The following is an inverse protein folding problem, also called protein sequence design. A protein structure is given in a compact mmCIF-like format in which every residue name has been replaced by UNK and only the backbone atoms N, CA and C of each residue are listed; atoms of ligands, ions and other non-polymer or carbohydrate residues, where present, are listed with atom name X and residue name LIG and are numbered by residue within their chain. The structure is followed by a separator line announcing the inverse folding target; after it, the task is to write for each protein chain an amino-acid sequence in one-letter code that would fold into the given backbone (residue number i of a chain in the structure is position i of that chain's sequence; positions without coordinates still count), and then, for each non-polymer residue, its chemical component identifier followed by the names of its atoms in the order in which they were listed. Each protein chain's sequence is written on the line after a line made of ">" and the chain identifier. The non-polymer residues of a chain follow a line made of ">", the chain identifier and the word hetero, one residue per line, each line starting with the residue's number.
data_IF_200103250637
#
_entry.id   IF_200103250637
#
_cell.length_a   1.000
_cell.length_b   1.000
_cell.length_c   1.000
_cell.angle_alpha   90.00
_cell.angle_beta   90.00
_cell.angle_gamma   90.00
#
_symmetry.space_group_name_H-M   'P 1'
#
loop_
_entity.id
_entity.type
_entity.pdbx_description
1 polymer ?
#
# COMPACT_ATOMS: atom_id res chain seq x y z
N UNK A 1 -21.34 4.77 15.74
CA UNK A 1 -20.86 5.04 17.22
C UNK A 1 -20.34 6.02 17.50
N UNK A 2 -19.87 6.47 18.91
CA UNK A 2 -20.09 7.64 19.46
C UNK A 2 -18.27 7.65 19.36
N UNK A 3 -17.97 6.82 19.43
CA UNK A 3 -16.23 6.39 19.70
C UNK A 3 -15.81 5.18 19.11
N UNK A 4 -14.39 5.73 18.55
CA UNK A 4 -14.05 3.99 18.55
C UNK A 4 -13.72 2.73 19.76
N UNK A 5 -14.00 3.10 20.21
CA UNK A 5 -14.06 1.88 21.74
C UNK A 5 -15.35 1.49 21.29
N UNK A 6 -16.30 2.30 21.70
CA UNK A 6 -17.47 1.85 21.03
C UNK A 6 -17.97 0.95 20.03
N UNK A 7 -17.30 1.31 18.92
CA UNK A 7 -17.11 1.07 17.52
C UNK A 7 -16.44 -0.42 17.55
N UNK A 8 -15.50 -0.66 18.20
CA UNK A 8 -14.30 -1.91 17.54
C UNK A 8 -15.31 -3.13 18.79
N UNK A 9 -16.58 -2.61 19.08
CA UNK A 9 -17.31 -3.86 20.36
C UNK A 9 -18.75 -4.39 18.27
N UNK A 10 -18.70 -3.65 17.31
CA UNK A 10 -19.69 -3.83 16.42
C UNK A 10 -18.64 -4.86 14.94
N UNK A 11 -19.77 -5.45 14.44
CA UNK A 11 -18.66 -6.27 13.30
C UNK A 11 -18.80 -5.25 12.60
N UNK A 12 -17.30 -4.57 11.63
CA UNK A 12 -17.12 -3.77 10.53
C UNK A 12 -16.98 -1.99 10.87
N UNK A 13 -17.32 -2.12 12.56
CA UNK A 13 -17.41 -0.87 13.17
C UNK A 13 -16.04 -0.14 13.16
N UNK A 14 -15.05 -0.53 12.62
CA UNK A 14 -13.46 -0.18 12.26
C UNK A 14 -12.99 -0.41 11.30
N UNK A 15 -12.62 0.57 10.38
CA UNK A 15 -11.84 0.19 9.51
C UNK A 15 -10.29 0.57 9.95
N UNK A 16 -9.49 -0.05 9.41
CA UNK A 16 -7.82 0.07 9.20
C UNK A 16 -6.98 0.50 8.19
N UNK A 17 -6.89 1.21 7.57
CA UNK A 17 -5.48 1.61 6.64
C UNK A 17 -3.92 1.16 6.84
N UNK A 18 -3.73 0.35 6.58
CA UNK A 18 -2.40 -0.08 6.30
C UNK A 18 -1.49 0.44 5.00
N UNK A 19 -0.24 0.58 5.66
CA UNK A 19 0.82 1.64 4.64
C UNK A 19 2.26 0.62 5.27
N UNK A 20 2.44 -0.55 4.42
CA UNK A 20 3.99 -0.45 4.68
C UNK A 20 4.90 0.24 4.43
N UNK A 21 6.09 0.47 4.96
CA UNK A 21 7.76 0.87 4.69
C UNK A 21 8.50 -0.43 4.02
N UNK A 22 9.57 0.27 3.35
CA UNK A 22 10.98 -0.30 3.32
C UNK A 22 11.99 0.97 3.26
N UNK A 23 12.82 0.46 3.38
CA UNK A 23 14.32 1.04 3.90
C UNK A 23 14.35 1.53 2.48
N UNK A 24 15.27 2.77 2.29
CA UNK A 24 15.55 3.51 1.34
C UNK A 24 16.89 4.33 1.67
N UNK A 25 17.64 5.02 0.72
CA UNK A 25 18.77 5.84 0.79
C UNK A 25 18.00 7.22 1.22
N UNK A 26 17.46 7.78 1.21
CA UNK A 26 16.77 9.33 0.77
C UNK A 26 15.64 9.29 2.10
N UNK A 27 15.79 10.09 2.97
CA UNK A 27 14.43 11.04 3.94
C UNK A 27 13.13 10.74 2.88
N UNK A 28 11.79 10.25 3.81
CA UNK A 28 11.01 10.95 3.35
C UNK A 28 10.49 12.24 4.34
N UNK A 29 10.43 13.00 3.62
CA UNK A 29 10.06 14.36 3.97
C UNK A 29 8.85 14.89 4.18
N UNK A 30 7.72 13.44 4.22
CA UNK A 30 6.57 13.12 4.37
C UNK A 30 6.17 12.93 5.85
N UNK A 31 7.10 11.93 6.40
CA UNK A 31 7.35 11.88 7.75
C UNK A 31 8.13 12.82 8.77
N UNK A 32 8.76 13.98 8.22
CA UNK A 32 9.63 14.60 9.13
C UNK A 32 9.17 15.09 10.54
N UNK A 33 7.66 15.86 10.44
CA UNK A 33 6.68 16.19 11.35
C UNK A 33 6.79 15.01 12.59
N UNK A 34 6.40 13.99 12.14
CA UNK A 34 6.86 12.33 12.87
C UNK A 34 7.64 12.32 13.44
N UNK A 35 9.14 12.21 12.39
CA UNK A 35 10.12 11.49 13.55
C UNK A 35 10.62 13.07 13.81
N UNK A 36 10.39 13.95 13.92
CA UNK A 36 10.97 15.30 15.25
C UNK A 36 10.25 14.45 16.10
N UNK A 37 8.97 14.84 16.35
CA UNK A 37 8.21 14.44 16.89
C UNK A 37 8.57 13.55 18.04
N UNK A 38 8.68 12.36 17.01
CA UNK A 38 8.85 10.69 17.83
C UNK A 38 10.41 10.63 18.75
N UNK A 39 11.38 11.42 17.92
CA UNK A 39 12.67 11.76 18.87
C UNK A 39 12.47 12.69 20.35
N UNK A 40 11.69 13.83 20.31
CA UNK A 40 11.36 14.75 20.86
C UNK A 40 10.72 13.91 22.72
N UNK A 41 10.12 12.68 22.16
CA UNK A 41 9.45 12.09 23.39
C UNK A 41 10.37 11.19 23.22
N UNK A 42 10.84 10.39 22.39
CA UNK A 42 12.10 8.86 22.88
C UNK A 42 13.08 9.78 23.63
N UNK A 43 13.61 11.07 23.80
CA UNK A 43 14.63 11.57 24.42
C UNK A 43 14.50 11.85 25.80
N UNK A 44 13.19 11.69 26.26
CA UNK A 44 12.15 12.18 27.46
C UNK A 44 12.09 10.93 28.47
N UNK A 45 12.32 9.74 28.26
CA UNK A 45 11.79 8.26 29.07
C UNK A 45 11.30 8.81 30.34
N UNK A 46 11.54 9.73 31.12
CA UNK A 46 11.24 10.43 32.29
C UNK A 46 10.63 11.49 32.38
N UNK A 47 10.08 12.09 30.86
CA UNK A 47 9.31 13.28 30.94
C UNK A 47 8.23 13.19 30.36
N UNK A 48 7.52 13.85 29.66
CA UNK A 48 5.42 14.36 29.62
C UNK A 48 6.13 13.34 27.87
N UNK A 49 5.28 12.40 27.82
CA UNK A 49 4.94 10.96 26.40
C UNK A 49 4.06 11.90 25.43
N UNK A 50 4.01 13.14 25.34
CA UNK A 50 3.58 14.23 24.76
C UNK A 50 4.66 15.34 24.54
N UNK A 51 4.36 15.20 22.86
CA UNK A 51 4.85 17.13 22.47
C UNK A 51 4.25 17.22 21.75
N UNK A 52 4.26 18.73 21.10
CA UNK A 52 3.30 19.78 20.00
C UNK A 52 4.34 19.38 18.84
N UNK A 53 3.45 18.61 18.11
CA UNK A 53 4.23 18.27 16.29
C UNK A 53 4.36 19.92 16.20
N UNK A 54 5.81 20.04 15.78
CA UNK A 54 5.87 21.46 14.62
C UNK A 54 5.99 21.92 13.87
N UNK A 55 5.05 20.77 12.88
CA UNK A 55 4.57 21.32 11.26
C UNK A 55 3.58 19.88 11.06
N UNK A 56 2.47 21.05 10.24
CA UNK A 56 1.52 20.15 9.34
C UNK A 56 1.32 19.01 9.52
N UNK A 57 1.01 17.76 9.96
CA UNK A 57 0.64 16.59 9.47
C UNK A 57 -0.20 16.73 8.28
N UNK A 58 0.22 16.08 6.74
CA UNK A 58 -1.17 15.60 5.96
C UNK A 58 -1.21 14.91 5.83
N UNK A 59 -2.15 14.15 6.38
CA UNK A 59 -2.22 12.19 6.54
C UNK A 59 -2.30 11.69 5.01
N UNK A 60 -2.97 12.26 3.83
CA UNK A 60 -2.90 12.13 2.59
C UNK A 60 -1.66 11.57 1.71
N UNK A 61 -0.53 12.68 2.20
CA UNK A 61 1.03 11.99 2.37
C UNK A 61 1.80 11.07 2.90
N UNK A 62 0.94 10.21 4.07
CA UNK A 62 1.66 9.13 4.25
C UNK A 62 0.80 7.89 3.84
N UNK A 63 -0.11 8.24 2.71
CA UNK A 63 -0.84 7.07 1.88
C UNK A 63 0.50 6.90 0.46
N UNK A 64 0.43 5.99 -0.38
CA UNK A 64 0.93 5.63 -1.39
C UNK A 64 0.35 6.48 -2.45
N UNK A 65 1.24 6.38 -3.44
CA UNK A 65 0.19 7.51 -4.82
C UNK A 65 -0.17 6.13 -5.90
N UNK A 66 -0.37 5.17 -5.46
CA UNK A 66 -1.28 4.47 -6.55
C UNK A 66 -2.10 3.58 -5.14
N UNK A 67 -3.25 4.60 -5.13
CA UNK A 67 -4.94 4.34 -4.03
C UNK A 67 -5.00 3.18 -4.64
N UNK A 68 -5.17 2.81 -5.86
CA UNK A 68 -6.05 1.79 -6.74
C UNK A 68 -5.69 0.27 -6.35
N UNK A 69 -4.38 0.18 -6.24
CA UNK A 69 -3.97 -1.36 -5.34
C UNK A 69 -3.81 -1.61 -4.26
N UNK A 70 -4.43 -2.43 -3.72
CA UNK A 70 -5.16 -3.04 -2.61
C UNK A 70 -5.61 -3.64 -1.93
N UNK A 71 -4.79 -4.92 -0.67
CA UNK A 71 -5.63 -6.12 -0.58
C UNK A 71 -6.66 -5.88 0.72
N UNK A 72 -8.00 -6.24 0.68
CA UNK A 72 -8.81 -6.12 1.88
C UNK A 72 -9.43 -7.52 2.24
N UNK A 73 -9.66 -7.53 3.59
CA UNK A 73 -10.39 -8.37 3.66
C UNK A 73 -10.99 -8.29 5.89
N UNK A 74 -11.75 -9.02 5.97
CA UNK A 74 -12.33 -8.71 7.45
C UNK A 74 -11.20 -9.37 9.04
N UNK A 75 -10.78 -8.65 10.01
CA UNK A 75 -10.00 -9.21 10.33
C UNK A 75 -9.97 -8.77 12.34
N UNK A 76 -9.13 -8.80 12.65
CA UNK A 76 -9.17 -7.64 14.09
C UNK A 76 -8.34 -6.86 14.50
N UNK A 77 -7.97 -6.41 15.61
CA UNK A 77 -7.20 -5.46 15.73
C UNK A 77 -5.89 -6.36 16.76
N UNK A 78 -4.86 -5.80 16.06
CA UNK A 78 -3.26 -6.37 16.57
C UNK A 78 -3.06 -5.87 17.81
N UNK A 79 -3.90 -5.49 18.71
CA UNK A 79 -3.47 -5.12 20.05
C UNK A 79 -4.41 -6.08 20.66
N UNK A 80 -4.13 -6.31 22.18
CA UNK A 80 -5.47 -6.94 23.34
C UNK A 80 -7.03 -6.35 23.13
N UNK A 81 -7.91 -6.99 23.53
CA UNK A 81 -9.43 -7.05 23.32
C UNK A 81 -9.34 -8.01 22.11
N UNK A 82 -8.38 -7.71 20.77
CA UNK A 82 -8.22 -8.40 19.57
C UNK A 82 -9.92 -8.75 19.15
N UNK A 83 -10.80 -7.76 19.09
CA UNK A 83 -12.25 -8.02 18.79
C UNK A 83 -12.12 -8.02 17.18
N UNK A 84 -13.00 -9.26 16.75
CA UNK A 84 -13.30 -9.26 14.92
C UNK A 84 -13.93 -8.17 14.51
N UNK A 85 -13.55 -6.90 14.62
CA UNK A 85 -15.01 -5.88 14.19
C UNK A 85 -13.84 -4.98 13.64
N UNK A 86 -12.66 -5.68 12.68
CA UNK A 86 -11.73 -4.56 11.55
C UNK A 86 -12.01 -4.52 10.34
N UNK A 87 -12.51 -4.55 9.60
CA UNK A 87 -12.00 -4.27 7.85
C UNK A 87 -10.63 -3.69 7.39
N UNK A 88 -9.97 -4.57 7.34
CA UNK A 88 -8.54 -4.29 6.69
C UNK A 88 -8.23 -4.00 5.65
N UNK A 89 -7.80 -2.20 5.09
CA UNK A 89 -6.85 -2.15 3.45
C UNK A 89 -5.29 -1.88 4.01
N UNK A 90 -4.88 -2.95 3.32
CA UNK A 90 -3.26 -2.90 2.99
C UNK A 90 -2.98 -2.75 1.44
N UNK A 91 -2.57 -1.26 1.64
CA UNK A 91 -1.90 -0.85 0.28
C UNK A 91 -1.12 -1.90 -0.33
N UNK A 92 -0.69 -2.43 -1.80
CA UNK A 92 0.35 -2.89 -2.40
C UNK A 92 1.63 -2.25 -2.58
N UNK A 93 1.44 -0.66 -2.48
CA UNK A 93 3.02 0.02 -2.68
C UNK A 93 3.46 0.39 -1.99
N UNK A 94 4.98 0.66 -1.58
CA UNK A 94 4.98 0.68 -0.11
C UNK A 94 5.71 2.12 0.30
N UNK A 95 5.95 3.12 1.19
CA UNK A 95 6.49 4.20 0.79
C UNK A 95 7.49 3.86 1.75
N UNK A 96 8.91 4.53 1.71
CA UNK A 96 9.89 5.00 1.83
C UNK A 96 10.20 5.22 3.32
N UNK A 97 11.78 5.17 4.10
CA UNK A 97 12.21 5.95 5.13
C UNK A 97 13.25 5.13 5.01
N UNK A 98 14.36 6.71 5.71
CA UNK A 98 15.36 6.07 5.65
C UNK A 98 15.80 5.64 6.27
N UNK A 99 16.98 4.83 6.84
CA UNK A 99 18.17 4.21 7.91
C UNK A 99 18.16 5.15 9.38
N UNK A 100 18.11 6.53 9.00
CA UNK A 100 18.17 7.10 10.11
C UNK A 100 16.96 7.55 10.34
N UNK A 101 16.04 7.97 9.64
CA UNK A 101 14.67 7.85 10.53
C UNK A 101 13.92 7.15 10.91
N UNK A 102 14.57 5.48 10.00
CA UNK A 102 13.87 4.47 11.25
C UNK A 102 14.84 3.78 12.35
N UNK A 103 15.56 4.44 12.39
CA UNK A 103 16.63 4.51 13.77
C UNK A 103 15.87 5.34 14.76
N UNK A 104 14.88 6.18 14.65
CA UNK A 104 14.52 6.86 15.56
C UNK A 104 13.45 6.15 15.91
N UNK A 105 12.47 5.32 15.69
CA UNK A 105 12.17 4.56 16.44
C UNK A 105 12.30 3.50 17.06
N UNK A 106 13.81 2.91 16.66
CA UNK A 106 14.28 2.34 17.38
C UNK A 106 15.01 2.41 18.98
N UNK A 107 14.86 3.90 19.13
CA UNK A 107 15.44 4.41 20.56
C UNK A 107 14.65 5.01 21.39
N UNK A 108 13.14 4.42 21.09
CA UNK A 108 11.91 4.47 21.95
C UNK A 108 12.04 3.47 23.35
N UNK A 109 11.66 3.79 24.39
CA UNK A 109 11.83 3.24 25.43
C UNK A 109 10.28 3.20 25.66
N UNK A 110 9.86 2.08 26.65
CA UNK A 110 8.92 2.19 27.37
C UNK A 110 9.09 1.61 29.07
N UNK A 111 8.44 1.94 30.32
CA UNK A 111 8.76 1.53 31.12
C UNK A 111 8.99 0.25 31.66
N UNK A 112 8.62 -0.80 30.74
CA UNK A 112 9.48 -2.28 30.59
C UNK A 112 10.53 -2.06 29.50
N UNK A 113 11.28 -1.47 29.33
CA UNK A 113 12.54 -1.40 28.59
C UNK A 113 12.12 -0.86 27.27
N UNK A 114 12.96 -1.33 26.22
CA UNK A 114 13.02 -0.55 25.11
C UNK A 114 12.27 -0.88 24.08
N UNK A 115 11.16 0.20 23.71
CA UNK A 115 10.03 -0.51 22.58
C UNK A 115 10.17 -1.16 21.48
N UNK A 116 10.88 -2.26 21.68
CA UNK A 116 11.53 -2.93 20.38
C UNK A 116 10.07 -4.21 20.02
N UNK A 117 9.86 -4.44 19.05
CA UNK A 117 8.97 -5.64 18.56
C UNK A 117 7.56 -5.72 18.74
N UNK A 118 7.82 -4.42 18.54
CA UNK A 118 5.68 -4.44 18.74
C UNK A 118 5.05 -3.85 17.77
N UNK A 119 5.09 -5.67 17.24
CA UNK A 119 4.10 -6.58 16.03
C UNK A 119 3.77 -7.63 16.80
N UNK A 120 2.09 -8.18 16.69
CA UNK A 120 2.24 -9.11 16.48
C UNK A 120 2.31 -9.92 15.24
N UNK A 121 3.30 -11.18 15.30
CA UNK A 121 3.01 -12.35 14.32
C UNK A 121 1.91 -12.52 13.82
N UNK A 122 2.00 -13.24 12.16
CA UNK A 122 0.96 -13.40 11.14
C UNK A 122 0.22 -14.16 11.88
N UNK A 123 -1.12 -14.19 11.99
CA UNK A 123 -2.11 -15.56 11.94
C UNK A 123 -3.03 -16.12 11.08
N UNK A 124 -2.99 -17.20 11.06
CA UNK A 124 -3.61 -18.38 10.11
C UNK A 124 -4.33 -17.46 9.28
N UNK A 125 -5.01 -17.90 8.27
CA UNK A 125 -5.83 -17.19 7.08
C UNK A 125 -7.29 -18.09 7.85
N UNK A 126 -6.95 -19.44 8.17
CA UNK A 126 -8.73 -19.90 8.98
C UNK A 126 -9.78 -19.80 7.46
N UNK A 127 -9.52 -19.82 6.75
CA UNK A 127 -10.50 -20.12 5.44
C UNK A 127 -10.96 -18.67 4.85
N UNK A 128 -10.82 -17.71 5.66
CA UNK A 128 -11.22 -16.12 4.96
C UNK A 128 -10.60 -15.60 3.92
N UNK A 129 -12.07 -15.17 2.99
CA UNK A 129 -11.72 -14.14 1.90
C UNK A 129 -10.81 -13.03 2.26
N UNK A 130 -10.06 -12.58 0.99
CA UNK A 130 -9.20 -11.84 1.17
C UNK A 130 -9.13 -11.36 -0.29
N UNK A 131 -9.62 -10.14 -0.52
CA UNK A 131 -10.02 -9.27 -2.27
C UNK A 131 -8.75 -8.49 -2.26
N UNK A 132 -7.99 -9.16 -3.22
CA UNK A 132 -7.01 -7.76 -4.02
C UNK A 132 -7.64 -6.70 -5.22
N UNK A 133 -7.84 -6.17 -4.81
CA UNK A 133 -8.01 -4.57 -5.73
C UNK A 133 -7.42 -4.05 -6.58
N UNK A 134 -7.37 -3.94 -7.91
CA UNK A 134 -6.52 -3.49 -8.62
C UNK A 134 -6.99 -3.36 -10.27
N UNK A 135 -7.34 -1.71 -9.86
CA UNK A 135 -7.68 -0.93 -10.92
C UNK A 135 -6.09 -0.66 -11.61
N UNK A 136 -5.63 -1.43 -13.04
CA UNK A 136 -4.60 -1.10 -13.95
C UNK A 136 -4.39 -2.03 -14.59
N UNK A 137 -4.75 -3.15 -14.39
CA UNK A 137 -4.50 -4.61 -14.69
C UNK A 137 -5.26 -4.76 -15.89
N UNK A 138 -6.80 -4.33 -16.00
CA UNK A 138 -7.93 -4.98 -17.04
C UNK A 138 -7.84 -4.29 -18.28
N UNK A 139 -7.48 -4.40 -19.02
CA UNK A 139 -7.27 -4.88 -20.29
C UNK A 139 -5.91 -4.31 -21.22
N UNK A 140 -4.81 -4.54 -21.03
CA UNK A 140 -4.03 -4.83 -21.85
C UNK A 140 -2.75 -6.11 -21.95
N UNK A 141 -3.37 -6.74 -21.59
CA UNK A 141 -2.37 -8.11 -21.44
C UNK A 141 -3.20 -9.56 -22.23
N UNK A 142 -4.10 -9.35 -22.70
CA UNK A 142 -5.21 -10.23 -23.30
C UNK A 142 -4.44 -9.90 -25.10
N UNK A 143 -3.43 -10.27 -25.35
CA UNK A 143 -2.67 -10.36 -26.64
C UNK A 143 -3.78 -11.43 -27.09
N UNK A 144 -4.61 -11.39 -27.72
CA UNK A 144 -5.32 -11.46 -28.92
C UNK A 144 -4.03 -12.13 -30.01
N UNK A 145 -4.33 -13.85 -29.53
CA UNK A 145 -3.84 -14.65 -30.92
C UNK A 145 -4.68 -14.28 -32.00
N UNK A 146 -3.60 -13.59 -32.93
CA UNK A 146 -4.49 -13.61 -34.81
C UNK A 146 -4.05 -14.70 -35.17
N UNK A 147 -4.85 -15.79 -35.21
CA UNK A 147 -4.43 -17.12 -36.09
C UNK A 147 -4.68 -16.38 -37.36
N UNK A 148 -3.72 -15.95 -38.00
CA UNK A 148 -3.17 -15.87 -39.44
C UNK A 148 -3.45 -17.55 -39.67
N UNK A 149 -4.73 -18.21 -40.05
CA UNK A 149 -5.53 -19.17 -41.01
C UNK A 149 -4.84 -18.23 -42.54
N UNK A 150 -3.89 -19.04 -43.58
CA UNK A 150 -3.34 -18.60 -45.01
C UNK A 150 -4.60 -18.79 -45.39
N UNK A 151 -4.93 -17.34 -46.26
CA UNK A 151 -6.08 -17.75 -47.70
C UNK A 151 -4.99 -17.36 -48.70
N UNK A 152 -4.93 -18.28 -49.84
CA UNK A 152 -3.91 -18.34 -50.55
C UNK A 152 -5.12 -18.04 -51.58
N UNK A 153 -4.63 -17.14 -52.90
CA UNK A 153 -5.09 -17.46 -54.59
C UNK A 153 -6.55 -15.96 -54.78
N UNK A 154 -6.34 -15.10 -55.39
CA UNK A 154 -7.66 -15.29 -56.64
C UNK A 154 -7.07 -13.30 -57.16
N UNK A 155 -6.07 -13.81 -58.09
CA UNK A 155 -6.55 -12.24 -59.60
C UNK A 155 -5.42 -11.21 -59.50
N UNK A 156 -4.39 -11.53 -60.74
CA UNK A 156 -3.71 -10.87 -60.51
C UNK A 156 -3.51 -11.16 -62.25
N UNK A 157 -4.49 -11.57 -62.92
CA UNK A 157 -4.65 -11.40 -64.48
C UNK A 157 -5.38 -9.91 -65.18
N UNK A 158 -4.54 -9.14 -65.00
CA UNK A 158 -4.93 -7.72 -65.28
C UNK A 158 -3.60 -6.89 -66.13
N UNK A 159 -2.71 -6.97 -65.82
CA UNK A 159 -1.76 -5.62 -65.99
C UNK A 159 -0.42 -6.53 -67.21
N UNK A 160 -1.14 -6.64 -68.09
CA UNK A 160 -0.18 -7.17 -69.44
C UNK A 160 -0.36 -6.94 -70.62
N UNK A 161 -1.66 -6.21 -70.64
CA UNK A 161 -2.55 -5.08 -71.93
C UNK A 161 -1.87 -3.58 -71.70
N UNK A 162 -0.59 -3.44 -72.24
CA UNK A 162 -0.55 -1.36 -72.12
C UNK A 162 1.30 -1.55 -71.88
N UNK A 163 1.75 -2.48 -72.86
CA UNK A 163 3.15 -1.32 -73.40
C UNK A 163 3.27 -2.05 -74.83
N UNK A 164 2.08 -1.56 -75.50
CA UNK A 164 2.92 -1.25 -77.03
C UNK A 164 2.68 0.56 -77.07
N UNK A 165 3.54 1.10 -77.36
CA UNK A 165 4.16 2.17 -78.19
C UNK A 165 5.03 3.13 -76.86
N UNK A 166 5.98 3.23 -77.11
CA UNK A 166 6.54 4.76 -77.66
C UNK A 166 7.96 4.19 -78.50
N UNK A 167 8.15 4.55 -79.73
CA UNK A 167 9.15 4.90 -80.79
C UNK A 167 10.20 5.46 -80.31
#
# INVERSE_FOLDING_TARGET
>A
YGNVSTAAHYKNGVVVIAVLFRLADEDNKDLDAIIEATDLVGAHWVGPSITKIGHKIIPQLLLPKDKTSFYRYEGSLTTPECHETVTWFIFTEKLTISVDQWSVFQRLESPHGPLSFNYRPTQPINGRKIYHHLLGYTSSSLKRRSNLSSITLMSLISFLTLSHNYF
#
